data_IF_537699237790
#
_entry.id   IF_537699237790
#
_cell.length_a   1.000
_cell.length_b   1.000
_cell.length_c   1.000
_cell.angle_alpha   90.00
_cell.angle_beta   90.00
_cell.angle_gamma   90.00
#
_symmetry.space_group_name_H-M   'P 1'
#
loop_
_entity.id
_entity.type
_entity.pdbx_description
1 polymer ?
#
# COMPACT_ATOMS: atom_id res chain seq x y z
N UNK A 1 -15.66 -18.53 3.33
CA UNK A 1 -14.92 -17.64 3.89
C UNK A 1 -13.87 -17.19 2.88
N UNK A 2 -12.94 -18.48 3.90
CA UNK A 2 -11.17 -18.25 3.44
C UNK A 2 -11.26 -17.86 1.86
N UNK A 3 -11.55 -18.69 1.08
CA UNK A 3 -11.11 -18.79 -0.50
C UNK A 3 -11.61 -17.14 -0.87
N UNK A 4 -12.83 -17.00 -0.25
CA UNK A 4 -13.04 -15.26 -1.21
C UNK A 4 -12.08 -14.50 -0.47
N UNK A 5 -11.68 -14.46 1.03
CA UNK A 5 -10.39 -13.59 1.10
C UNK A 5 -8.79 -13.70 0.48
N UNK A 6 -8.87 -15.42 0.06
CA UNK A 6 -7.64 -15.34 -0.67
C UNK A 6 -8.08 -14.88 -2.04
N UNK A 7 -8.63 -15.12 -2.67
CA UNK A 7 -9.01 -14.38 -4.29
C UNK A 7 -8.62 -13.12 -4.40
N UNK A 8 -8.98 -12.01 -3.24
CA UNK A 8 -9.35 -10.81 -3.30
C UNK A 8 -7.79 -9.80 -2.79
N UNK A 9 -7.61 -8.82 -3.25
CA UNK A 9 -6.59 -7.84 -2.70
C UNK A 9 -7.34 -6.58 -2.62
N UNK A 10 -7.36 -6.48 -1.47
CA UNK A 10 -7.40 -4.76 -0.82
C UNK A 10 -6.56 -4.19 -1.04
N UNK A 11 -7.07 -3.24 -1.84
CA UNK A 11 -5.78 -1.81 -1.58
C UNK A 11 -6.43 -0.59 -1.06
N UNK A 12 -5.85 -0.20 0.33
CA UNK A 12 -6.49 0.30 1.21
C UNK A 12 -5.38 2.12 1.19
N UNK A 13 -6.07 3.40 1.11
CA UNK A 13 -5.82 4.45 1.50
C UNK A 13 -5.17 4.54 3.03
N UNK A 14 -3.89 4.54 2.89
CA UNK A 14 -2.96 4.34 4.08
C UNK A 14 -3.58 5.72 4.84
N UNK A 15 -3.31 7.02 4.25
CA UNK A 15 -3.35 8.11 5.53
C UNK A 15 -5.02 8.24 5.74
N UNK A 16 -6.04 8.06 5.04
CA UNK A 16 -7.29 8.59 4.92
C UNK A 16 -8.19 7.24 5.66
N UNK A 17 -7.84 6.32 5.54
CA UNK A 17 -8.63 4.95 6.02
C UNK A 17 -8.07 4.41 7.35
N UNK A 18 -6.54 3.92 7.30
CA UNK A 18 -6.08 3.40 8.14
C UNK A 18 -5.27 3.95 9.43
N UNK A 19 -5.13 5.30 9.22
CA UNK A 19 -4.33 6.64 10.25
C UNK A 19 -5.33 7.19 10.97
N UNK A 20 -5.06 7.63 11.91
CA UNK A 20 -5.78 8.62 13.01
C UNK A 20 -5.77 10.17 12.11
N UNK A 21 -5.75 10.90 13.09
CA UNK A 21 -5.38 12.55 12.57
C UNK A 21 -4.27 13.11 13.09
N UNK A 22 -3.41 11.79 14.08
CA UNK A 22 -2.45 12.41 14.62
C UNK A 22 -1.17 11.61 13.58
N UNK A 23 -1.40 10.99 12.01
CA UNK A 23 -0.58 10.41 11.85
C UNK A 23 0.04 8.89 11.98
N UNK A 24 -0.99 8.52 12.97
CA UNK A 24 -0.38 6.95 13.87
C UNK A 24 -1.62 6.32 13.09
N UNK A 25 -0.75 4.42 13.74
CA UNK A 25 -2.09 3.95 13.09
C UNK A 25 -2.69 3.50 14.58
N UNK A 26 -3.71 4.00 14.47
CA UNK A 26 -4.36 3.23 16.04
C UNK A 26 -4.33 1.24 16.51
N UNK A 27 -3.73 1.29 17.05
CA UNK A 27 -3.70 -0.14 17.89
C UNK A 27 -5.23 -1.27 17.49
N UNK A 28 -6.40 -0.51 17.58
CA UNK A 28 -7.30 -1.40 17.20
C UNK A 28 -7.21 -1.80 15.67
N UNK A 29 -6.87 -0.60 14.55
CA UNK A 29 -6.47 -0.68 13.14
C UNK A 29 -5.71 -1.77 12.62
N UNK A 30 -4.53 -1.86 13.70
CA UNK A 30 -3.60 -2.95 13.85
C UNK A 30 -4.11 -4.08 13.72
N UNK A 31 -4.33 -4.06 14.76
CA UNK A 31 -5.19 -5.48 15.65
C UNK A 31 -6.22 -6.12 14.23
N UNK A 32 -7.26 -5.47 13.62
CA UNK A 32 -8.11 -5.85 13.21
C UNK A 32 -7.11 -6.15 11.58
N UNK A 33 -6.37 -5.37 11.33
CA UNK A 33 -5.28 -5.85 9.95
C UNK A 33 -4.85 -7.22 10.02
N UNK A 34 -4.30 -7.41 11.85
CA UNK A 34 -3.22 -8.84 11.57
C UNK A 34 -4.52 -10.15 11.82
N UNK A 35 -5.50 -9.65 11.95
CA UNK A 35 -6.54 -10.98 11.94
C UNK A 35 -7.20 -10.75 10.47
N UNK A 36 -7.40 -10.11 9.89
CA UNK A 36 -7.32 -10.09 8.51
C UNK A 36 -6.38 -10.29 7.72
N UNK A 37 -5.29 -10.63 7.68
CA UNK A 37 -4.10 -11.38 6.87
C UNK A 37 -3.96 -12.76 8.14
N UNK A 38 -4.00 -13.05 9.22
CA UNK A 38 -4.38 -14.30 10.21
C UNK A 38 -5.15 -15.17 9.05
N UNK A 39 -6.31 -14.77 8.70
CA UNK A 39 -7.63 -15.13 8.17
C UNK A 39 -7.70 -15.21 6.78
N UNK A 40 -6.44 -15.27 5.96
CA UNK A 40 -5.80 -15.87 4.38
C UNK A 40 -6.49 -13.85 3.84
N UNK A 41 -6.62 -13.35 4.62
CA UNK A 41 -7.02 -12.00 3.73
C UNK A 41 -5.80 -11.03 3.11
N UNK A 42 -5.98 -10.67 2.12
CA UNK A 42 -4.62 -9.82 1.60
C UNK A 42 -4.61 -8.31 1.12
N UNK A 43 -3.64 -7.44 1.76
CA UNK A 43 -3.92 -6.31 1.43
C UNK A 43 -2.66 -5.14 1.29
N UNK A 44 -2.58 -4.21 0.62
CA UNK A 44 -1.75 -3.29 0.23
C UNK A 44 -2.14 -1.84 0.47
N UNK A 45 -1.15 -1.04 0.20
CA UNK A 45 -1.90 0.13 0.69
C UNK A 45 -0.76 1.34 -0.46
N UNK A 46 -1.52 2.28 -0.85
CA UNK A 46 -1.67 3.26 -1.74
C UNK A 46 -1.47 4.80 -0.27
N UNK A 47 -0.17 5.32 -1.25
CA UNK A 47 0.03 6.91 -0.09
C UNK A 47 1.04 8.00 -0.65
N UNK A 48 0.65 8.70 -0.34
CA UNK A 48 1.67 10.20 -0.85
C UNK A 48 3.27 9.89 -0.25
N UNK A 49 3.26 9.23 0.79
CA UNK A 49 4.49 9.01 1.75
C UNK A 49 5.73 8.43 1.05
N UNK A 50 6.51 8.30 1.46
CA UNK A 50 8.10 7.98 1.34
C UNK A 50 7.79 6.74 2.13
N UNK A 51 8.81 5.23 1.27
CA UNK A 51 8.69 4.05 1.89
C UNK A 51 9.24 4.35 3.34
N UNK A 52 10.12 4.90 3.52
CA UNK A 52 10.41 5.17 5.02
C UNK A 52 9.38 5.63 6.19
N UNK A 53 8.77 6.74 5.50
CA UNK A 53 7.59 6.97 6.17
C UNK A 53 6.45 6.18 6.32
N UNK A 54 6.00 5.20 5.64
CA UNK A 54 5.44 4.07 5.45
C UNK A 54 6.16 2.95 6.38
N UNK A 55 6.64 2.78 6.45
CA UNK A 55 7.28 2.12 7.53
C UNK A 55 7.42 2.28 8.93
N UNK A 56 7.84 3.22 9.29
CA UNK A 56 7.49 3.86 9.97
C UNK A 56 6.25 3.51 10.92
N UNK A 57 4.86 3.79 10.22
CA UNK A 57 3.66 3.83 10.90
C UNK A 57 2.87 2.31 10.97
N UNK A 58 3.57 1.42 9.44
CA UNK A 58 3.05 0.37 9.53
C UNK A 58 3.36 -0.85 10.37
N UNK A 59 4.54 -0.11 11.24
CA UNK A 59 5.30 -1.22 12.53
C UNK A 59 5.21 -2.51 11.86
N UNK A 60 4.60 -3.41 12.33
CA UNK A 60 4.36 -5.06 12.03
C UNK A 60 3.43 -5.37 11.28
N UNK A 61 2.61 -4.03 10.77
CA UNK A 61 1.84 -4.50 9.66
C UNK A 61 2.15 -5.74 8.64
N UNK A 62 1.30 -6.66 8.12
CA UNK A 62 2.30 -6.90 6.47
C UNK A 62 1.43 -6.85 5.69
N UNK A 63 2.01 -6.45 4.99
CA UNK A 63 1.73 -6.13 2.99
C UNK A 63 1.37 -7.36 2.58
N UNK A 64 0.49 -7.65 1.62
CA UNK A 64 0.53 -9.22 0.28
C UNK A 64 0.86 -8.56 -0.72
N UNK A 65 1.40 -7.50 -1.04
CA UNK A 65 1.56 -6.86 -2.12
C UNK A 65 2.35 -5.88 -1.74
N UNK A 66 3.38 -5.07 -3.45
CA UNK A 66 4.36 -4.05 -3.10
C UNK A 66 2.89 -2.72 -2.71
N UNK A 67 3.90 -2.24 -1.86
CA UNK A 67 2.74 -0.83 -1.43
C UNK A 67 3.14 0.22 -3.18
N UNK A 68 1.86 1.13 -2.78
CA UNK A 68 1.71 1.90 -3.95
C UNK A 68 2.75 3.79 -3.23
N UNK A 69 3.82 3.69 -3.54
CA UNK A 69 4.05 5.50 -2.26
C UNK A 69 4.48 5.77 -3.27
N UNK A 70 4.57 7.26 -2.95
CA UNK A 70 5.34 8.86 -2.97
C UNK A 70 4.32 9.03 -4.01
N UNK A 71 2.55 9.02 -4.12
CA UNK A 71 1.81 9.36 -4.62
C UNK A 71 1.75 8.44 -5.78
N UNK A 72 2.06 7.22 -5.57
CA UNK A 72 1.55 6.22 -6.54
C UNK A 72 3.18 5.84 -7.62
N UNK A 73 4.03 6.89 -7.71
CA UNK A 73 5.12 7.23 -8.16
C UNK A 73 6.49 6.39 -7.79
N UNK A 74 6.16 5.05 -7.53
CA UNK A 74 7.02 4.06 -6.01
C UNK A 74 6.62 2.83 -5.99
N UNK A 75 6.11 2.04 -6.49
CA UNK A 75 6.04 0.58 -6.56
C UNK A 75 6.82 -0.04 -5.27
N UNK A 76 6.92 -0.74 -4.06
CA UNK A 76 8.35 -0.59 -2.77
C UNK A 76 7.47 -1.99 -1.92
N UNK A 77 8.35 -3.06 -1.96
CA UNK A 77 8.17 -4.19 -1.26
C UNK A 77 8.95 -3.77 -0.26
N UNK A 78 7.97 -3.99 1.12
CA UNK A 78 8.43 -4.22 2.06
C UNK A 78 8.69 -5.67 2.92
N UNK A 79 10.19 -5.99 3.63
CA UNK A 79 10.20 -6.95 3.69
C UNK A 79 10.99 -7.23 5.56
N UNK A 80 11.06 -7.78 6.41
CA UNK A 80 11.75 -7.56 7.75
C UNK A 80 13.21 -7.04 7.33
N UNK A 81 13.61 -6.38 7.94
CA UNK A 81 14.64 -5.55 8.08
C UNK A 81 14.83 -4.83 6.86
N UNK A 82 14.19 -4.22 5.86
CA UNK A 82 13.94 -3.41 4.60
C UNK A 82 13.47 -3.93 4.11
N UNK A 83 13.54 -3.75 2.96
CA UNK A 83 12.42 -3.53 1.67
C UNK A 83 13.51 -2.98 0.33
N UNK A 84 12.84 -3.24 -0.72
CA UNK A 84 13.50 -2.60 -1.97
C UNK A 84 12.04 -2.09 -2.96
N UNK A 85 12.76 -1.19 -3.52
CA UNK A 85 11.74 -0.57 -4.70
C UNK A 85 11.67 -1.45 -6.22
N UNK A 86 10.31 -1.94 -6.39
CA UNK A 86 10.16 -2.88 -7.54
C UNK A 86 9.97 -1.98 -8.49
N UNK A 87 9.79 -1.31 -9.00
CA UNK A 87 9.11 0.01 -10.22
C UNK A 87 9.16 1.35 -9.78
N UNK A 88 9.38 2.12 -9.98
CA UNK A 88 9.42 3.63 -10.00
C UNK A 88 9.11 4.41 -11.53
N UNK A 89 8.25 5.77 -11.68
CA UNK A 89 7.36 6.35 -12.38
C UNK A 89 8.05 7.55 -12.77
N UNK A 90 9.15 7.74 -11.43
CA UNK A 90 9.30 9.32 -11.35
C UNK A 90 10.24 9.60 -12.61
N UNK A 91 10.21 10.36 -13.29
CA UNK A 91 11.34 11.00 -14.45
C UNK A 91 10.41 10.34 -15.66
N UNK A 92 9.21 9.28 -15.31
CA UNK A 92 8.95 8.85 -16.76
C UNK A 92 7.58 8.80 -16.89
N UNK A 93 7.06 9.62 -16.28
CA UNK A 93 5.55 10.28 -16.03
C UNK A 93 4.92 10.53 -17.45
N UNK A 94 5.42 11.05 -18.39
CA UNK A 94 5.07 11.61 -19.78
C UNK A 94 4.61 10.08 -20.75
N UNK A 95 5.66 9.62 -20.58
CA UNK A 95 5.78 8.50 -21.33
C UNK A 95 5.01 7.17 -21.05
N UNK A 96 5.11 7.37 -19.51
CA UNK A 96 3.90 6.05 -19.01
C UNK A 96 2.17 6.58 -19.24
N UNK A 97 2.53 7.73 -19.28
CA UNK A 97 1.15 8.58 -19.22
C UNK A 97 0.30 8.31 -20.59
N UNK A 98 1.51 8.38 -21.46
CA UNK A 98 0.79 8.29 -22.81
C UNK A 98 0.15 6.85 -23.65
N UNK A 99 0.71 5.78 -22.64
CA UNK A 99 0.54 4.58 -22.76
C UNK A 99 -0.60 3.90 -21.79
N UNK A 100 -1.22 4.90 -20.97
CA UNK A 100 -2.24 4.64 -20.16
C UNK A 100 -3.97 5.00 -21.02
N UNK A 101 -4.66 3.55 -20.65
CA UNK A 101 -5.47 3.96 -21.37
C UNK A 101 -6.46 5.38 -21.18
N UNK A 102 -7.42 5.72 -21.85
CA UNK A 102 -7.97 7.57 -21.58
C UNK A 102 -8.35 7.44 -20.57
N UNK A 103 -9.17 6.33 -20.04
CA UNK A 103 -10.07 6.23 -19.26
C UNK A 103 -9.74 6.39 -17.51
N UNK A 104 -7.88 5.85 -17.58
CA UNK A 104 -7.16 6.09 -16.72
C UNK A 104 -6.74 7.42 -16.83
N UNK A 105 -5.99 7.54 -17.71
CA UNK A 105 -5.41 9.30 -17.73
C UNK A 105 -6.53 10.53 -17.52
N UNK A 106 -7.66 10.44 -17.43
CA UNK A 106 -8.81 11.29 -16.86
C UNK A 106 -8.46 11.55 -15.40
N UNK A 107 -8.00 11.47 -14.89
CA UNK A 107 -7.56 11.61 -13.50
C UNK A 107 -7.19 12.77 -12.43
#
# INVERSE_FOLDING_TARGET
MTKLLGSALVLCDLDHLLLAGDGNMPQVVRDVLQLFSSRGGRLTVFTQRSPRAVRAVLGGVRLAAPALTCGGTLAYRFSEGGGQPLCSFAGCEESIFKKLPAAVRCV
#
